data_IF_465808388057
#
_entry.id   IF_465808388057
#
_cell.length_a   1.000
_cell.length_b   1.000
_cell.length_c   1.000
_cell.angle_alpha   90.00
_cell.angle_beta   90.00
_cell.angle_gamma   90.00
#
_symmetry.space_group_name_H-M   'P 1'
#
loop_
_entity.id
_entity.type
_entity.pdbx_description
1 polymer ?
#
# COMPACT_ATOMS: atom_id res chain seq x y z
N UNK A 1 -18.49 -24.37 -2.68
CA UNK A 1 -17.53 -23.72 -1.71
C UNK A 1 -16.50 -24.95 -1.88
N UNK A 2 -14.97 -24.76 -1.91
CA UNK A 2 -14.11 -25.45 -1.61
C UNK A 2 -12.59 -25.13 -1.61
N UNK A 3 -12.46 -24.90 -0.41
CA UNK A 3 -11.10 -24.03 -0.24
C UNK A 3 -9.75 -24.49 -1.14
N UNK A 4 -9.09 -23.70 -1.59
CA UNK A 4 -8.23 -23.99 -2.54
C UNK A 4 -6.79 -23.75 -1.28
N UNK A 5 -5.42 -24.87 -1.06
CA UNK A 5 -5.13 -24.76 0.12
C UNK A 5 -3.57 -23.93 -0.20
N UNK A 6 -2.93 -23.16 0.86
CA UNK A 6 -1.50 -23.22 0.56
C UNK A 6 -0.46 -23.76 1.24
N UNK A 7 0.63 -24.18 0.71
CA UNK A 7 1.44 -25.01 1.42
C UNK A 7 2.69 -25.48 0.95
N UNK A 8 3.41 -23.73 0.97
CA UNK A 8 4.89 -24.05 0.13
C UNK A 8 4.54 -24.76 -1.34
N UNK A 9 3.65 -25.36 -2.20
CA UNK A 9 4.17 -26.10 -3.44
C UNK A 9 3.79 -25.02 -4.39
N UNK A 10 4.44 -25.56 -5.22
CA UNK A 10 4.92 -24.65 -6.57
C UNK A 10 3.70 -24.34 -7.80
N UNK A 11 2.35 -24.78 -7.30
CA UNK A 11 1.57 -24.80 -8.34
C UNK A 11 -0.26 -24.07 -7.52
N UNK A 12 0.14 -23.47 -6.05
CA UNK A 12 -0.83 -23.10 -5.88
C UNK A 12 -1.23 -20.97 -6.10
N UNK A 13 -2.49 -20.80 -6.57
CA UNK A 13 -2.79 -19.58 -7.07
C UNK A 13 -2.07 -18.16 -5.62
N UNK A 14 -1.45 -17.16 -6.29
CA UNK A 14 -0.81 -16.54 -5.49
C UNK A 14 -1.84 -15.97 -4.32
N UNK A 15 -1.79 -16.38 -2.84
CA UNK A 15 -2.31 -15.95 -2.20
C UNK A 15 -2.42 -14.31 -1.64
N UNK A 16 -3.32 -13.82 -2.17
CA UNK A 16 -3.72 -12.16 -1.78
C UNK A 16 -3.71 -12.01 -0.17
N UNK A 17 -2.55 -10.82 0.07
CA UNK A 17 -2.77 -10.54 1.37
C UNK A 17 -3.77 -10.10 2.15
N UNK A 18 -3.76 -10.02 3.30
CA UNK A 18 -5.32 -9.83 3.88
C UNK A 18 -5.67 -8.28 3.76
N UNK A 19 -6.68 -7.98 4.38
CA UNK A 19 -6.91 -6.88 4.45
C UNK A 19 -5.86 -5.73 4.58
N UNK A 20 -5.81 -4.35 4.54
CA UNK A 20 -4.95 -3.78 4.03
C UNK A 20 -4.30 -3.36 5.23
N UNK A 21 -3.65 -2.91 5.97
CA UNK A 21 -3.13 -2.25 7.50
C UNK A 21 -2.95 -0.74 7.58
N UNK A 22 -4.01 -0.28 7.85
CA UNK A 22 -4.50 1.36 8.21
C UNK A 22 -3.57 1.58 9.10
N UNK A 23 -2.95 2.61 9.01
CA UNK A 23 -1.83 3.19 9.69
C UNK A 23 -2.45 4.79 10.07
N UNK A 24 -2.61 5.61 10.73
CA UNK A 24 -2.70 6.95 10.90
C UNK A 24 -1.87 7.92 11.20
N UNK A 25 -1.16 8.80 10.22
CA UNK A 25 -0.44 10.17 10.13
C UNK A 25 -1.27 11.27 10.13
N UNK A 26 -0.07 12.39 11.39
CA UNK A 26 -0.20 13.62 11.27
C UNK A 26 0.33 14.06 9.99
N UNK A 27 0.01 15.90 9.92
CA UNK A 27 0.59 16.45 9.12
C UNK A 27 2.04 16.64 9.32
N UNK A 28 2.47 16.87 10.49
CA UNK A 28 3.66 16.86 10.61
C UNK A 28 5.05 15.50 10.51
N UNK A 29 4.07 14.57 10.72
CA UNK A 29 4.64 13.31 10.17
C UNK A 29 4.89 12.87 9.20
N UNK A 30 3.91 13.50 8.07
CA UNK A 30 3.89 13.52 6.29
C UNK A 30 5.39 14.32 5.77
N UNK A 31 5.33 15.83 6.50
CA UNK A 31 6.30 16.47 6.35
C UNK A 31 7.78 16.50 6.61
N UNK A 32 7.56 15.56 7.64
CA UNK A 32 9.00 14.94 8.25
C UNK A 32 9.66 14.00 6.93
N UNK A 33 8.70 13.12 6.87
CA UNK A 33 8.73 12.29 5.53
C UNK A 33 9.19 12.59 4.37
N UNK A 34 8.79 13.89 4.12
CA UNK A 34 9.28 14.63 2.79
C UNK A 34 10.30 15.14 2.48
N UNK A 35 11.08 15.63 4.16
CA UNK A 35 11.95 16.10 4.29
C UNK A 35 13.15 15.11 4.28
N UNK A 36 12.83 13.95 4.82
CA UNK A 36 13.68 12.34 4.63
C UNK A 36 13.67 12.09 3.79
N UNK A 37 13.21 13.03 2.29
CA UNK A 37 13.31 12.37 0.41
C UNK A 37 12.21 11.38 0.51
N UNK A 38 10.78 11.60 1.14
CA UNK A 38 9.75 11.08 0.47
C UNK A 38 9.02 11.93 -0.65
N UNK A 39 8.48 11.24 -1.26
CA UNK A 39 7.67 11.95 -2.32
C UNK A 39 6.32 11.07 -2.15
N UNK A 40 5.58 12.48 -2.66
CA UNK A 40 3.67 12.13 -3.19
C UNK A 40 3.80 12.18 -4.51
N UNK A 41 2.63 10.98 -5.02
CA UNK A 41 2.75 10.62 -6.48
C UNK A 41 0.92 10.20 -7.02
N UNK A 42 0.46 10.94 -7.49
CA UNK A 42 -1.22 9.96 -7.81
C UNK A 42 -0.69 8.60 -8.57
N UNK A 43 -2.28 8.25 -7.72
CA UNK A 43 -1.96 6.75 -8.58
C UNK A 43 -1.46 6.54 -9.86
N UNK A 44 -2.31 7.49 -11.03
CA UNK A 44 -2.04 7.14 -12.21
C UNK A 44 -1.04 7.56 -13.05
N UNK A 45 0.11 8.90 -12.25
CA UNK A 45 1.21 8.79 -12.02
C UNK A 45 2.37 7.60 -12.04
N UNK A 46 1.91 7.01 -10.78
CA UNK A 46 3.01 5.71 -10.42
C UNK A 46 2.61 4.04 -11.19
N UNK A 47 1.22 4.01 -11.68
CA UNK A 47 1.35 3.30 -12.99
C UNK A 47 2.08 3.57 -14.08
N UNK A 48 2.24 4.71 -14.26
CA UNK A 48 2.43 5.24 -15.37
C UNK A 48 4.38 5.46 -15.90
N UNK A 49 4.45 5.64 -14.41
CA UNK A 49 6.40 5.03 -13.92
C UNK A 49 6.52 4.43 -13.67
N UNK A 50 5.85 2.93 -13.82
CA UNK A 50 6.07 1.66 -13.05
C UNK A 50 6.24 1.32 -12.21
N UNK A 51 5.78 2.20 -10.95
CA UNK A 51 6.17 1.79 -9.75
C UNK A 51 4.55 1.06 -8.84
N UNK A 52 3.67 1.25 -9.68
CA UNK A 52 2.28 0.44 -9.24
C UNK A 52 1.91 -0.63 -10.70
N UNK A 53 1.90 -1.95 -10.28
CA UNK A 53 1.57 -2.62 -11.07
C UNK A 53 -0.21 -2.77 -10.99
N UNK A 54 -0.80 -2.12 -12.36
CA UNK A 54 -2.57 -2.09 -12.16
C UNK A 54 -3.15 -3.02 -11.90
N UNK A 55 -2.40 -4.30 -12.17
CA UNK A 55 -2.98 -6.06 -12.70
C UNK A 55 -3.24 -6.82 -11.17
N UNK A 56 -2.08 -6.47 -10.17
CA UNK A 56 -1.53 -6.46 -9.43
C UNK A 56 -2.50 -5.74 -7.72
N UNK A 57 -2.42 -6.10 -6.85
CA UNK A 57 -2.47 -5.42 -5.38
C UNK A 57 -1.32 -5.12 -4.58
N UNK A 58 -0.93 -3.85 -4.71
CA UNK A 58 0.62 -3.30 -4.45
C UNK A 58 0.79 -4.02 -2.74
N UNK A 59 2.07 -3.75 -2.24
CA UNK A 59 1.85 -4.19 -0.62
C UNK A 59 2.46 -2.71 -0.43
N UNK A 60 0.94 -2.20 0.42
CA UNK A 60 1.12 -0.95 0.47
C UNK A 60 -0.06 -0.42 1.76
N UNK A 61 -0.01 -0.23 2.40
CA UNK A 61 -1.19 0.67 3.34
C UNK A 61 -1.41 1.56 2.96
N UNK A 62 -2.98 2.02 4.03
CA UNK A 62 -3.67 2.85 3.92
C UNK A 62 -3.79 3.85 4.94
N UNK A 63 -2.87 5.40 4.48
CA UNK A 63 -3.13 5.98 5.41
C UNK A 63 -4.25 7.11 5.54
N UNK A 64 -4.35 7.14 6.98
CA UNK A 64 -5.84 7.74 7.86
C UNK A 64 -4.97 9.06 8.11
N UNK A 65 -4.87 10.49 7.25
CA UNK A 65 -4.15 11.80 7.55
C UNK A 65 -5.17 12.03 8.97
N UNK A 66 -4.74 12.50 9.97
CA UNK A 66 -5.11 13.20 10.68
C UNK A 66 -4.89 14.60 11.00
N UNK A 67 -5.82 15.65 10.56
CA UNK A 67 -5.79 17.18 11.26
C UNK A 67 -5.59 17.31 12.79
N UNK A 68 -3.83 18.00 13.00
CA UNK A 68 -4.13 19.14 13.99
C UNK A 68 -5.05 19.88 13.91
N UNK A 69 -5.57 20.21 14.96
CA UNK A 69 -6.53 21.56 15.25
C UNK A 69 -5.28 22.53 15.77
N UNK A 70 -5.44 23.39 15.72
CA UNK A 70 -4.61 24.65 15.51
C UNK A 70 -4.46 25.34 16.86
#
# INVERSE_FOLDING_TARGET
MTTKRNSYGFFDAPARFAEKERVTLTQADIERQLDAGAFTMDREEAIAAGFINPQDEPDTVIVDVRREEA
#
